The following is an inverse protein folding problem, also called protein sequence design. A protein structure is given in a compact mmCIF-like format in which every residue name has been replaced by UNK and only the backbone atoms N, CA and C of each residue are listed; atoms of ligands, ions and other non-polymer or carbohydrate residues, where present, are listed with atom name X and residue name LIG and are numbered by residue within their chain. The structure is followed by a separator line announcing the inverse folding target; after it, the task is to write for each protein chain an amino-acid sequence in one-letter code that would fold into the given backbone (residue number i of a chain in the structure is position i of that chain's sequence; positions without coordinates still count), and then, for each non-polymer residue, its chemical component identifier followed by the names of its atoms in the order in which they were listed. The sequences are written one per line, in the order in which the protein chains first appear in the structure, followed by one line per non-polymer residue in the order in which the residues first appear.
data_IF_273001128151
#
_entry.id   IF_273001128151
#
_cell.length_a   1.000
_cell.length_b   1.000
_cell.length_c   1.000
_cell.angle_alpha   90.00
_cell.angle_beta   90.00
_cell.angle_gamma   90.00
#
_symmetry.space_group_name_H-M   'P 1'
#
loop_
_entity.id
_entity.type
_entity.pdbx_description
1 polymer ?
#
# COMPACT_ATOMS: atom_id res chain seq x y z
N UNK A 1 100.58 -5.53 -19.71
CA UNK A 1 101.44 -4.73 -20.59
C UNK A 1 102.35 -3.59 -20.17
N UNK A 2 103.64 -4.26 -20.59
CA UNK A 2 104.77 -3.59 -20.13
C UNK A 2 105.89 -3.15 -18.83
N UNK A 3 106.24 -3.77 -18.18
CA UNK A 3 107.71 -4.14 -18.36
C UNK A 3 109.15 -3.50 -17.83
N UNK A 4 109.91 -3.44 -16.91
CA UNK A 4 110.63 -2.58 -16.29
C UNK A 4 111.85 -2.06 -17.35
N UNK A 5 112.67 -1.38 -17.52
CA UNK A 5 114.29 -1.26 -16.67
C UNK A 5 114.46 -0.07 -16.25
N UNK A 6 115.43 -0.45 -14.72
CA UNK A 6 116.65 -1.36 -14.62
C UNK A 6 118.06 -0.58 -15.41
N UNK A 7 118.78 -0.13 -14.51
CA UNK A 7 119.83 -0.68 -14.54
C UNK A 7 120.95 0.47 -14.92
N UNK A 8 122.12 1.56 -14.52
CA UNK A 8 123.85 1.01 -14.21
C UNK A 8 123.96 1.38 -15.76
N UNK A 9 125.48 2.13 -15.59
CA UNK A 9 126.63 1.60 -14.89
C UNK A 9 127.73 2.37 -15.26
N UNK A 10 128.67 2.80 -14.86
CA UNK A 10 129.72 3.23 -15.03
C UNK A 10 130.72 3.49 -16.22
N UNK A 11 131.63 4.51 -15.34
CA UNK A 11 132.74 4.60 -15.65
C UNK A 11 133.27 5.13 -16.93
N UNK A 12 134.14 5.74 -17.38
CA UNK A 12 135.98 5.79 -17.12
C UNK A 12 136.66 6.71 -17.54
N UNK A 13 137.70 7.25 -16.19
CA UNK A 13 139.13 7.36 -16.32
C UNK A 13 139.16 8.46 -17.10
N UNK A 14 140.74 9.67 -17.32
CA UNK A 14 141.87 9.70 -16.93
C UNK A 14 142.18 10.95 -16.20
N UNK A 15 143.24 11.31 -15.38
CA UNK A 15 143.80 11.95 -15.25
C UNK A 15 144.17 13.53 -15.74
N UNK A 16 144.69 14.26 -15.37
CA UNK A 16 145.65 14.51 -14.33
C UNK A 16 146.23 15.99 -14.20
N UNK A 17 146.83 16.29 -13.18
CA UNK A 17 147.23 17.90 -12.53
C UNK A 17 146.85 18.80 -12.47
N UNK A 18 147.29 19.76 -11.51
CA UNK A 18 147.31 21.00 -10.85
C UNK A 18 145.96 21.71 -10.48
N UNK A 19 145.78 21.78 -8.68
CA UNK A 19 146.19 22.83 -8.38
C UNK A 19 145.07 24.01 -8.03
N UNK A 20 144.22 24.02 -7.53
CA UNK A 20 143.75 25.39 -6.73
C UNK A 20 142.33 25.70 -7.89
N UNK A 21 140.98 24.85 -8.44
CA UNK A 21 140.30 25.71 -8.39
C UNK A 21 138.53 25.00 -8.14
N UNK A 22 138.06 24.16 -7.41
CA UNK A 22 136.78 23.87 -7.53
C UNK A 22 135.70 24.69 -6.06
N UNK A 23 136.12 25.75 -5.39
CA UNK A 23 135.20 26.28 -4.56
C UNK A 23 133.86 27.18 -4.69
N UNK A 24 133.97 28.20 -6.49
CA UNK A 24 133.04 29.02 -6.87
C UNK A 24 131.78 28.39 -7.80
N UNK A 25 132.29 27.59 -8.13
CA UNK A 25 131.27 26.51 -8.91
C UNK A 25 130.29 25.94 -8.06
N UNK A 26 130.60 25.67 -7.23
CA UNK A 26 130.00 24.81 -6.03
C UNK A 26 129.21 25.82 -5.12
N UNK A 27 129.90 27.28 -5.22
CA UNK A 27 128.44 28.03 -4.27
C UNK A 27 127.08 28.37 -5.47
N UNK A 28 127.52 28.90 -6.50
CA UNK A 28 126.30 29.00 -7.11
C UNK A 28 125.35 28.12 -7.53
N UNK A 29 125.63 26.63 -7.54
CA UNK A 29 125.23 25.22 -7.72
C UNK A 29 124.26 25.68 -6.22
N UNK A 30 124.80 25.69 -5.39
CA UNK A 30 124.32 25.65 -4.02
C UNK A 30 122.95 26.56 -3.70
N UNK A 31 123.16 27.82 -4.74
CA UNK A 31 122.24 29.09 -4.26
C UNK A 31 120.70 28.67 -5.02
N UNK A 32 121.16 28.30 -6.31
CA UNK A 32 119.96 28.01 -6.73
C UNK A 32 119.00 26.96 -6.48
N UNK A 33 119.64 25.78 -5.98
CA UNK A 33 119.44 24.45 -5.18
C UNK A 33 118.34 25.30 -4.43
N UNK A 34 118.83 26.25 -3.26
CA UNK A 34 118.50 26.50 -2.08
C UNK A 34 117.09 27.46 -2.49
N UNK A 35 117.04 28.20 -3.55
CA UNK A 35 116.25 29.35 -3.65
C UNK A 35 114.31 27.95 -4.31
N UNK A 36 115.19 26.87 -5.12
CA UNK A 36 114.46 26.21 -5.36
C UNK A 36 113.31 25.22 -4.60
N UNK A 37 114.70 24.74 -3.31
CA UNK A 37 113.77 24.02 -2.30
C UNK A 37 113.17 24.56 -1.49
N UNK A 38 113.20 25.66 -0.94
CA UNK A 38 112.14 27.20 -0.50
C UNK A 38 111.09 27.18 -1.45
N UNK A 39 111.08 27.24 -3.22
CA UNK A 39 109.97 27.87 -3.62
C UNK A 39 108.63 25.95 -3.41
N UNK A 40 109.72 24.83 -3.83
CA UNK A 40 109.14 23.67 -3.57
C UNK A 40 108.53 23.48 -1.89
N UNK A 41 109.32 24.22 -1.05
CA UNK A 41 109.05 24.23 -0.07
C UNK A 41 107.69 24.31 0.57
N UNK A 42 107.34 25.85 -0.23
CA UNK A 42 106.64 26.90 -0.03
C UNK A 42 105.11 26.04 -0.79
N UNK A 43 105.53 25.33 -2.16
CA UNK A 43 104.45 24.77 -2.82
C UNK A 43 103.72 24.02 -2.30
N UNK A 44 104.62 23.04 -1.49
CA UNK A 44 104.45 21.45 -1.00
C UNK A 44 103.36 22.20 0.96
N UNK A 45 103.56 23.25 1.24
CA UNK A 45 103.01 23.62 2.17
C UNK A 45 101.24 24.43 2.05
N UNK A 46 101.16 24.84 0.65
CA UNK A 46 100.03 25.14 -0.13
C UNK A 46 99.10 23.95 -0.24
N UNK A 47 100.02 23.03 -1.31
CA UNK A 47 99.36 21.62 -0.93
C UNK A 47 98.86 20.67 -0.22
N UNK A 48 99.62 21.11 0.74
CA UNK A 48 99.20 20.08 2.07
C UNK A 48 97.86 21.66 3.10
N UNK A 49 98.40 22.75 2.55
CA UNK A 49 96.79 22.99 3.37
C UNK A 49 95.46 22.95 2.52
N UNK A 50 95.54 22.75 1.04
CA UNK A 50 94.39 23.06 -0.08
C UNK A 50 94.26 21.01 0.05
N UNK A 51 95.16 20.21 0.75
CA UNK A 51 94.83 18.66 0.88
C UNK A 51 94.09 18.76 2.47
N UNK A 52 94.64 19.44 3.40
CA UNK A 52 93.92 19.28 4.57
C UNK A 52 92.51 20.23 4.50
N UNK A 53 92.20 20.99 3.47
CA UNK A 53 90.63 21.87 3.46
C UNK A 53 89.61 20.79 2.45
N UNK A 54 90.62 20.14 1.69
CA UNK A 54 89.43 18.99 0.99
C UNK A 54 89.48 17.92 1.78
N UNK A 55 89.93 17.30 2.74
CA UNK A 55 89.56 16.65 4.03
C UNK A 55 88.56 17.13 4.68
N UNK A 56 88.45 18.87 5.00
CA UNK A 56 87.52 18.84 6.07
C UNK A 56 86.64 19.12 5.33
N UNK A 57 86.39 19.70 3.99
CA UNK A 57 84.79 20.07 3.65
C UNK A 57 84.54 18.59 3.23
N UNK A 58 85.24 17.66 2.63
CA UNK A 58 84.88 16.00 2.71
C UNK A 58 84.26 15.89 3.87
N UNK A 59 84.89 15.82 4.79
CA UNK A 59 84.12 15.45 6.21
C UNK A 59 82.68 15.88 6.04
N UNK A 60 82.94 17.49 6.04
CA UNK A 60 81.84 18.47 6.32
C UNK A 60 80.77 17.84 5.35
N UNK A 61 80.78 17.26 4.24
CA UNK A 61 79.94 17.22 3.30
C UNK A 61 79.06 15.58 3.27
N UNK A 62 80.29 15.09 4.14
CA UNK A 62 79.61 13.55 4.25
C UNK A 62 78.84 13.25 5.78
N UNK A 63 78.82 14.36 6.69
CA UNK A 63 78.43 14.63 8.18
C UNK A 63 76.91 15.13 7.65
N UNK A 64 76.87 16.18 6.85
CA UNK A 64 75.73 17.22 6.20
C UNK A 64 74.79 16.17 5.30
N UNK A 65 75.40 14.95 4.69
CA UNK A 65 74.69 13.88 4.14
C UNK A 65 73.84 12.87 5.13
N UNK A 66 74.73 12.51 6.05
CA UNK A 66 74.26 11.36 7.03
C UNK A 66 72.86 12.58 7.44
N UNK A 67 73.17 13.64 8.37
CA UNK A 67 72.26 14.31 8.78
C UNK A 67 70.90 14.77 8.25
N UNK A 68 71.48 14.63 6.65
CA UNK A 68 69.72 14.95 5.85
C UNK A 68 69.10 13.87 5.58
N UNK A 69 70.00 12.47 5.22
CA UNK A 69 69.48 11.12 5.41
C UNK A 69 69.03 10.91 6.99
N UNK A 70 69.46 10.86 8.04
CA UNK A 70 68.90 10.55 9.60
C UNK A 70 67.43 11.76 9.71
N UNK A 71 67.07 12.98 8.59
CA UNK A 71 66.17 13.83 9.14
C UNK A 71 64.87 13.07 8.45
N UNK A 72 65.59 13.06 7.26
CA UNK A 72 64.65 11.93 6.31
C UNK A 72 64.03 10.61 6.67
N UNK A 73 65.07 9.89 7.09
CA UNK A 73 64.13 8.69 7.51
C UNK A 73 63.58 8.83 8.71
N UNK A 74 64.00 9.83 9.78
CA UNK A 74 63.43 9.81 11.15
C UNK A 74 61.60 10.56 10.59
N UNK A 75 61.67 11.18 9.42
CA UNK A 75 60.34 11.84 9.66
C UNK A 75 59.45 11.10 8.57
N UNK A 76 60.29 10.62 7.56
CA UNK A 76 58.58 9.54 6.79
C UNK A 76 58.95 8.52 7.74
N UNK A 77 59.46 7.60 8.72
CA UNK A 77 59.09 6.67 9.75
C UNK A 77 58.34 7.05 11.04
N UNK A 78 58.29 8.69 11.09
CA UNK A 78 57.20 9.10 11.84
C UNK A 78 55.46 9.51 11.24
N UNK A 79 55.70 9.66 10.18
CA UNK A 79 54.55 10.12 9.38
C UNK A 79 53.80 9.00 9.17
N UNK A 80 54.89 7.63 9.02
CA UNK A 80 54.34 5.96 8.72
C UNK A 80 53.63 5.61 9.95
N UNK A 81 54.60 6.10 10.74
CA UNK A 81 53.99 5.39 12.25
C UNK A 81 52.00 6.17 12.09
N UNK A 82 52.14 7.40 12.03
CA UNK A 82 50.66 8.40 12.54
C UNK A 82 49.59 7.60 11.52
N UNK A 83 50.48 7.32 10.37
CA UNK A 83 49.17 6.63 9.29
C UNK A 83 48.95 5.81 9.62
N UNK A 84 49.91 4.49 10.30
CA UNK A 84 49.46 3.21 10.47
C UNK A 84 48.45 3.63 11.65
N UNK A 85 48.83 4.65 12.76
CA UNK A 85 47.95 4.72 13.95
C UNK A 85 46.44 4.99 13.27
N UNK A 86 46.28 6.66 12.47
CA UNK A 86 44.77 6.42 12.10
C UNK A 86 44.36 5.52 11.24
N UNK A 87 45.03 4.58 10.35
CA UNK A 87 44.37 3.69 10.01
C UNK A 87 43.61 2.57 10.84
N UNK A 88 44.44 2.04 11.87
CA UNK A 88 44.22 0.89 13.23
C UNK A 88 42.68 1.92 14.21
N UNK A 89 42.57 3.27 14.02
CA UNK A 89 41.38 4.38 14.23
C UNK A 89 40.15 3.67 13.69
N UNK A 90 40.04 4.37 12.54
CA UNK A 90 39.22 4.08 11.45
C UNK A 90 38.59 2.60 11.44
N UNK A 91 39.54 1.81 11.35
CA UNK A 91 39.52 0.19 11.31
C UNK A 91 38.61 -0.34 12.64
N UNK A 92 38.72 0.28 14.06
CA UNK A 92 38.02 0.49 14.82
C UNK A 92 36.54 1.02 14.94
N UNK A 93 36.43 2.38 14.97
CA UNK A 93 35.58 2.98 14.38
C UNK A 93 34.57 2.33 13.03
N UNK A 94 34.71 2.17 12.34
CA UNK A 94 34.20 1.27 11.32
C UNK A 94 33.42 -0.07 11.67
N UNK A 95 34.29 -1.11 12.59
CA UNK A 95 34.19 -1.83 13.07
C UNK A 95 32.56 -1.61 14.38
N UNK A 96 32.73 -0.44 15.25
CA UNK A 96 31.79 -0.37 15.75
C UNK A 96 30.37 0.39 15.28
N UNK A 97 30.94 1.58 14.20
CA UNK A 97 29.66 1.54 13.51
C UNK A 97 28.57 0.41 12.68
N UNK A 98 29.70 -0.33 12.14
CA UNK A 98 28.75 -1.51 11.54
C UNK A 98 28.16 -2.44 12.83
N UNK A 99 28.35 -2.33 14.00
CA UNK A 99 27.64 -3.21 14.72
C UNK A 99 26.35 -2.65 15.20
N UNK A 100 26.68 -1.28 15.58
CA UNK A 100 25.81 -0.58 15.83
C UNK A 100 24.42 -0.53 14.44
N UNK A 101 24.76 -0.60 13.51
CA UNK A 101 23.84 -0.80 12.39
C UNK A 101 23.14 -1.96 12.39
N UNK A 102 24.27 -2.90 12.40
CA UNK A 102 22.99 -4.81 12.98
C UNK A 102 22.38 -4.47 14.24
N UNK A 103 22.50 -3.86 15.42
CA UNK A 103 21.83 -3.96 16.31
C UNK A 103 20.39 -2.59 15.78
N UNK A 104 20.22 -1.63 15.29
CA UNK A 104 19.42 -0.91 15.07
C UNK A 104 18.52 -1.73 14.04
N UNK A 105 19.16 -2.28 12.97
CA UNK A 105 18.58 -3.22 11.90
C UNK A 105 17.44 -4.13 12.61
N UNK A 106 18.32 -4.88 14.06
CA UNK A 106 17.13 -5.60 14.77
C UNK A 106 16.11 -5.19 15.69
N UNK A 107 16.82 -4.25 16.30
CA UNK A 107 15.56 -3.17 16.98
C UNK A 107 14.25 -3.04 16.36
N UNK A 108 15.03 -2.33 14.77
CA UNK A 108 13.69 -2.27 13.95
C UNK A 108 12.57 -3.37 13.28
N UNK A 109 13.25 -4.42 13.17
CA UNK A 109 12.86 -5.48 13.01
C UNK A 109 11.58 -6.40 14.22
N UNK A 110 12.43 -5.90 15.13
CA UNK A 110 11.43 -6.24 16.83
C UNK A 110 10.39 -5.80 17.08
N UNK A 111 10.66 -4.39 16.47
CA UNK A 111 9.36 -3.09 16.91
C UNK A 111 8.11 -3.22 15.72
N UNK A 112 9.14 -3.52 14.43
CA UNK A 112 7.53 -3.76 13.51
C UNK A 112 6.78 -5.00 13.85
N UNK A 113 7.51 -6.08 14.15
CA UNK A 113 7.07 -7.40 14.71
C UNK A 113 6.19 -7.21 15.53
N UNK A 114 6.89 -6.36 16.98
CA UNK A 114 5.84 -6.63 18.39
C UNK A 114 4.72 -5.32 17.71
N UNK A 115 4.67 -4.19 16.65
CA UNK A 115 3.65 -3.44 16.32
C UNK A 115 2.36 -4.18 15.83
N UNK A 116 2.86 -5.16 14.27
CA UNK A 116 2.09 -5.87 13.69
C UNK A 116 1.43 -6.95 15.13
N UNK A 117 2.09 -7.73 16.17
CA UNK A 117 1.26 -8.48 16.92
C UNK A 117 0.32 -7.72 18.09
N UNK A 118 0.68 -6.08 18.06
CA UNK A 118 -0.32 -5.34 19.35
C UNK A 118 -1.58 -5.38 18.53
N UNK A 119 -1.38 -4.83 17.01
CA UNK A 119 -2.01 -4.39 15.90
C UNK A 119 -3.63 -5.80 15.89
N UNK A 120 -2.75 -7.04 15.82
CA UNK A 120 -3.28 -8.07 15.43
C UNK A 120 -4.05 -8.78 16.85
N UNK A 121 -3.51 -8.73 18.24
CA UNK A 121 -4.01 -8.37 19.04
C UNK A 121 -5.11 -7.39 19.37
N UNK A 122 -5.01 -6.30 19.15
CA UNK A 122 -6.08 -5.38 19.02
C UNK A 122 -7.29 -5.78 18.19
N UNK A 123 -7.26 -6.21 16.90
CA UNK A 123 -7.91 -6.63 16.19
C UNK A 123 -8.64 -7.74 16.51
N UNK A 124 -8.06 -8.81 17.47
CA UNK A 124 -8.41 -10.17 17.99
C UNK A 124 -9.50 -10.20 19.15
N UNK A 125 -9.18 -9.12 19.73
CA UNK A 125 -9.70 -8.66 21.20
C UNK A 125 -10.88 -7.83 20.50
N UNK A 126 -11.02 -7.05 19.36
CA UNK A 126 -12.08 -6.68 19.36
C UNK A 126 -13.13 -7.18 18.42
N UNK A 127 -12.80 -8.48 17.81
CA UNK A 127 -13.83 -9.92 17.14
C UNK A 127 -14.80 -10.44 18.50
N UNK A 128 -14.38 -10.56 19.95
CA UNK A 128 -14.52 -11.27 20.55
C UNK A 128 -16.69 -11.46 21.61
N UNK A 129 -16.88 -10.13 21.59
CA UNK A 129 -18.26 -9.94 22.14
C UNK A 129 -19.32 -9.15 21.59
N UNK A 130 -18.66 -7.94 21.24
CA UNK A 130 -20.30 -6.77 21.25
C UNK A 130 -20.27 -6.69 19.27
N UNK A 131 -19.05 -7.91 18.71
CA UNK A 131 -19.55 -7.92 17.08
C UNK A 131 -20.30 -8.99 17.33
N UNK A 132 -20.75 -9.78 18.05
CA UNK A 132 -20.74 -11.19 17.54
C UNK A 132 -22.25 -11.62 16.61
N UNK A 133 -22.00 -12.21 15.79
CA UNK A 133 -23.11 -12.30 14.67
C UNK A 133 -24.49 -12.50 15.33
N UNK A 134 -25.41 -11.79 14.78
CA UNK A 134 -26.75 -11.87 15.26
C UNK A 134 -27.37 -13.73 14.59
N UNK A 135 -27.93 -14.58 15.35
CA UNK A 135 -27.81 -16.04 14.67
C UNK A 135 -28.81 -15.92 13.42
N UNK A 136 -28.32 -17.01 12.67
CA UNK A 136 -28.58 -16.77 11.25
C UNK A 136 -30.13 -16.64 11.24
N UNK A 137 -31.41 -17.28 12.19
CA UNK A 137 -32.26 -17.13 12.19
C UNK A 137 -32.93 -15.63 12.66
N UNK A 138 -31.70 -15.08 13.14
CA UNK A 138 -32.40 -13.40 13.44
C UNK A 138 -32.13 -12.54 12.32
N UNK A 139 -31.04 -13.46 11.29
CA UNK A 139 -30.59 -12.30 9.83
C UNK A 139 -32.14 -12.83 9.03
N UNK A 140 -32.32 -13.78 9.01
CA UNK A 140 -33.43 -14.12 7.92
C UNK A 140 -34.62 -13.78 8.39
N UNK A 141 -35.33 -13.35 9.94
CA UNK A 141 -35.63 -12.62 10.21
C UNK A 141 -36.15 -11.38 9.94
N UNK A 142 -35.10 -10.49 9.60
CA UNK A 142 -34.66 -9.22 9.68
C UNK A 142 -35.00 -8.78 8.16
N UNK A 143 -34.50 -10.09 7.20
CA UNK A 143 -34.86 -9.50 5.91
C UNK A 143 -36.01 -10.39 5.40
N UNK A 144 -36.99 -11.12 6.17
CA UNK A 144 -37.89 -11.41 6.10
C UNK A 144 -38.87 -9.91 6.25
N UNK A 145 -39.12 -9.66 7.31
CA UNK A 145 -39.35 -8.35 7.70
C UNK A 145 -39.58 -7.45 6.76
N UNK A 146 -38.16 -6.47 6.43
CA UNK A 146 -37.76 -6.02 5.32
C UNK A 146 -38.34 -6.21 3.99
N UNK A 147 -38.65 -7.33 3.43
CA UNK A 147 -39.28 -8.25 2.39
C UNK A 147 -40.98 -7.97 2.45
N UNK A 148 -41.34 -7.85 3.36
CA UNK A 148 -42.79 -8.30 4.08
C UNK A 148 -43.43 -6.77 3.65
N UNK A 149 -42.58 -5.67 4.45
CA UNK A 149 -42.33 -4.26 4.92
C UNK A 149 -42.88 -3.72 2.89
N UNK A 150 -41.96 -3.73 2.39
CA UNK A 150 -41.18 -3.73 0.84
C UNK A 150 -42.76 -3.97 -0.16
N UNK A 151 -43.15 -5.36 0.18
CA UNK A 151 -44.29 -5.93 -0.60
C UNK A 151 -45.59 -5.11 0.12
N UNK A 152 -45.75 -4.82 1.12
CA UNK A 152 -47.01 -4.92 1.36
C UNK A 152 -47.28 -2.63 1.00
N UNK A 153 -46.14 -2.19 0.86
CA UNK A 153 -45.86 -1.13 0.15
C UNK A 153 -46.25 -0.94 -1.31
N UNK A 154 -45.95 -1.94 -1.71
CA UNK A 154 -45.99 -1.94 -2.91
C UNK A 154 -47.49 -2.50 -3.51
N UNK A 155 -48.15 -3.38 -2.74
CA UNK A 155 -49.07 -3.65 -2.77
C UNK A 155 -50.45 -2.40 -2.70
N UNK A 156 -50.11 -1.71 -1.89
CA UNK A 156 -50.96 -0.43 -1.50
C UNK A 156 -50.49 0.48 -2.64
N UNK A 157 -49.30 1.15 -3.26
CA UNK A 157 -49.37 2.28 -3.83
C UNK A 157 -48.67 2.16 -5.18
N UNK A 158 -48.99 0.37 -5.91
CA UNK A 158 -48.91 0.26 -7.52
C UNK A 158 -50.17 0.52 -7.73
N UNK A 159 -49.75 1.75 -9.39
CA UNK A 159 -50.81 2.01 -10.23
C UNK A 159 -51.44 0.63 -10.50
N UNK A 160 -52.86 0.63 -10.49
CA UNK A 160 -53.35 -0.59 -10.64
C UNK A 160 -53.86 -0.25 -12.48
N UNK A 161 -53.82 0.00 -13.23
CA UNK A 161 -53.87 0.44 -14.56
C UNK A 161 -52.19 1.16 -15.25
N UNK A 162 -51.13 0.28 -15.09
CA UNK A 162 -50.10 0.62 -15.30
C UNK A 162 -49.73 0.48 -17.06
N UNK A 163 -49.82 1.70 -18.04
CA UNK A 163 -49.46 1.82 -19.04
C UNK A 163 -48.45 1.02 -19.44
N UNK A 164 -47.21 1.42 -18.74
CA UNK A 164 -45.65 0.47 -19.46
C UNK A 164 -46.22 -0.97 -19.61
N UNK A 165 -46.96 -1.66 -19.09
CA UNK A 165 -47.15 -3.24 -19.06
C UNK A 165 -47.83 -3.17 -20.13
N UNK A 166 -48.40 -2.69 -20.55
CA UNK A 166 -49.34 -2.76 -21.92
C UNK A 166 -48.37 -1.94 -23.34
N UNK A 167 -47.28 -1.10 -23.30
CA UNK A 167 -45.94 -0.73 -24.24
C UNK A 167 -45.35 -2.23 -24.28
N UNK A 168 -44.61 -2.26 -25.73
CA UNK A 168 -43.49 -3.42 -26.51
C UNK A 168 -42.68 -3.78 -25.32
N UNK A 169 -42.33 -4.75 -25.03
CA UNK A 169 -41.15 -5.32 -24.11
C UNK A 169 -39.74 -4.30 -24.30
N UNK A 170 -39.19 -3.87 -25.65
CA UNK A 170 -38.31 -3.66 -25.99
C UNK A 170 -38.31 -2.12 -26.30
N UNK A 171 -39.32 -1.56 -25.60
CA UNK A 171 -39.71 -0.01 -25.60
C UNK A 171 -39.24 -0.16 -23.61
N UNK A 172 -39.40 -1.06 -22.98
CA UNK A 172 -39.13 -1.06 -21.88
C UNK A 172 -37.84 -0.15 -21.25
N UNK A 173 -37.75 0.25 -19.94
CA UNK A 173 -36.60 0.81 -19.69
C UNK A 173 -35.57 -0.82 -19.28
N UNK A 174 -34.45 -0.50 -19.28
CA UNK A 174 -32.87 -1.75 -19.06
C UNK A 174 -33.45 -2.08 -17.58
N UNK A 175 -33.68 -1.02 -16.80
CA UNK A 175 -34.30 -1.67 -14.83
C UNK A 175 -35.16 -2.32 -15.23
N UNK A 176 -35.98 -2.58 -15.93
CA UNK A 176 -37.43 -3.54 -16.09
C UNK A 176 -37.00 -4.56 -16.70
N UNK A 177 -36.25 -4.65 -17.56
CA UNK A 177 -35.41 -5.88 -18.26
C UNK A 177 -34.46 -6.88 -17.34
N UNK A 178 -33.68 -6.69 -16.44
CA UNK A 178 -33.19 -6.48 -15.37
C UNK A 178 -34.42 -7.74 -14.53
N UNK A 179 -35.26 -7.66 -14.15
CA UNK A 179 -36.10 -8.29 -13.25
C UNK A 179 -37.24 -8.78 -13.96
N UNK A 180 -37.39 -8.53 -14.81
CA UNK A 180 -38.42 -9.45 -16.14
C UNK A 180 -38.21 -10.01 -17.46
N UNK A 181 -38.53 -10.93 -17.41
CA UNK A 181 -38.94 -11.58 -18.81
C UNK A 181 -39.96 -11.60 -19.91
N UNK A 182 -40.34 -11.14 -20.38
CA UNK A 182 -42.16 -10.69 -20.63
C UNK A 182 -42.45 -11.94 -21.21
N UNK A 183 -43.68 -12.37 -21.10
CA UNK A 183 -44.35 -13.52 -21.62
C UNK A 183 -45.96 -12.72 -21.85
N UNK A 184 -45.76 -12.91 -23.27
CA UNK A 184 -47.50 -12.12 -23.87
C UNK A 184 -48.74 -12.89 -23.11
N UNK A 185 -48.47 -14.36 -23.09
CA UNK A 185 -49.62 -14.95 -22.66
C UNK A 185 -49.89 -15.19 -20.96
N UNK A 186 -48.48 -15.36 -20.17
CA UNK A 186 -48.54 -15.51 -18.68
C UNK A 186 -49.10 -13.98 -18.49
N UNK A 187 -49.03 -12.90 -18.83
CA UNK A 187 -49.28 -11.68 -18.85
C UNK A 187 -50.59 -11.11 -18.70
N UNK A 188 -50.96 -11.22 -19.69
CA UNK A 188 -52.08 -10.73 -20.32
C UNK A 188 -53.11 -11.74 -19.28
N UNK A 189 -52.52 -13.14 -18.97
CA UNK A 189 -53.82 -14.11 -17.87
C UNK A 189 -53.75 -13.09 -16.42
N UNK A 190 -52.60 -12.70 -16.04
CA UNK A 190 -52.32 -12.07 -14.54
C UNK A 190 -52.29 -10.36 -14.62
N UNK A 191 -52.85 -9.90 -15.68
CA UNK A 191 -52.95 -8.56 -15.57
C UNK A 191 -53.21 -7.99 -14.57
N UNK A 192 -53.96 -8.02 -13.49
CA UNK A 192 -54.48 -7.13 -12.14
C UNK A 192 -53.24 -7.54 -11.38
N UNK A 193 -52.63 -8.76 -11.08
CA UNK A 193 -51.90 -8.46 -9.92
C UNK A 193 -49.90 -7.97 -10.56
N UNK A 194 -49.85 -7.71 -12.37
CA UNK A 194 -48.65 -7.49 -12.59
C UNK A 194 -47.75 -6.00 -12.10
N UNK A 195 -48.50 -5.10 -12.14
CA UNK A 195 -48.19 -3.65 -11.55
C UNK A 195 -47.58 -3.71 -10.28
N UNK A 196 -48.12 -4.44 -9.37
CA UNK A 196 -47.49 -4.37 -8.05
C UNK A 196 -46.32 -5.66 -7.73
N UNK A 197 -46.43 -6.64 -8.94
CA UNK A 197 -45.30 -7.46 -8.71
C UNK A 197 -44.16 -6.53 -9.39
N UNK A 198 -43.74 -6.22 -10.44
CA UNK A 198 -43.27 -5.69 -11.29
C UNK A 198 -42.29 -4.36 -10.45
N UNK A 199 -43.59 -3.53 -9.48
CA UNK A 199 -42.84 -2.51 -8.87
C UNK A 199 -42.08 -3.51 -7.45
N UNK A 200 -42.74 -4.25 -7.10
CA UNK A 200 -42.03 -4.97 -5.84
C UNK A 200 -40.43 -5.82 -6.59
N UNK A 201 -39.99 -6.61 -7.78
CA UNK A 201 -39.23 -6.87 -8.11
C UNK A 201 -38.04 -5.47 -8.32
N UNK A 202 -38.50 -4.57 -8.69
CA UNK A 202 -38.30 -3.29 -9.09
C UNK A 202 -37.46 -2.63 -7.76
N UNK A 203 -38.50 -2.59 -6.98
CA UNK A 203 -38.26 -2.08 -5.30
C UNK A 203 -36.82 -2.82 -4.59
N UNK A 204 -36.85 -4.29 -4.65
CA UNK A 204 -35.93 -5.56 -3.78
C UNK A 204 -34.65 -5.50 -4.73
N UNK A 205 -34.66 -5.47 -5.90
CA UNK A 205 -33.23 -4.98 -7.08
C UNK A 205 -32.86 -3.98 -6.95
N UNK A 206 -33.62 -2.91 -6.81
CA UNK A 206 -32.51 -1.97 -6.36
C UNK A 206 -32.23 -1.81 -4.94
N UNK A 207 -33.05 -2.41 -3.95
CA UNK A 207 -31.99 -1.87 -2.71
C UNK A 207 -31.17 -2.88 -2.60
N UNK A 208 -31.20 -4.32 -3.26
CA UNK A 208 -30.42 -5.74 -3.01
C UNK A 208 -28.90 -4.92 -4.06
N UNK A 209 -29.17 -4.72 -5.20
CA UNK A 209 -28.08 -4.09 -5.81
C UNK A 209 -27.48 -3.37 -5.47
N UNK A 210 -27.87 -2.05 -4.68
CA UNK A 210 -27.21 -0.71 -4.31
C UNK A 210 -27.12 -0.78 -3.72
N UNK A 211 -27.73 -1.44 -1.97
CA UNK A 211 -27.37 -1.20 -0.94
C UNK A 211 -26.76 -2.94 -0.15
N UNK A 212 -27.16 -4.12 -0.56
CA UNK A 212 -26.48 -5.12 0.01
C UNK A 212 -25.51 -5.78 -0.70
N UNK A 213 -25.49 -5.53 -2.12
CA UNK A 213 -24.05 -5.95 -2.67
C UNK A 213 -22.99 -4.56 -2.74
N UNK A 214 -23.55 -3.92 -2.06
CA UNK A 214 -22.14 -2.59 -2.19
C UNK A 214 -21.55 -2.14 -0.48
N UNK A 215 -20.54 -2.69 0.27
CA UNK A 215 -20.56 -2.28 1.31
C UNK A 215 -20.20 -0.78 1.70
N UNK A 216 -19.72 -0.41 1.02
CA UNK A 216 -19.35 1.29 0.78
C UNK A 216 -20.21 1.75 -0.05
N UNK A 217 -21.88 1.56 -0.04
CA UNK A 217 -22.44 2.36 -1.01
C UNK A 217 -22.42 4.12 0.01
N UNK A 218 -22.65 4.53 1.18
CA UNK A 218 -22.45 5.13 2.08
C UNK A 218 -21.69 6.40 1.99
N UNK A 219 -20.15 6.21 1.08
CA UNK A 219 -19.35 6.51 1.39
C UNK A 219 -19.03 8.07 0.66
N UNK A 220 -19.85 8.43 -0.41
CA UNK A 220 -20.05 9.53 -1.13
C UNK A 220 -20.65 10.19 -0.08
N UNK A 221 -21.30 10.04 0.24
CA UNK A 221 -22.20 11.28 1.93
C UNK A 221 -21.17 11.46 2.71
N UNK A 222 -20.32 10.20 3.26
CA UNK A 222 -19.39 10.53 4.38
C UNK A 222 -18.51 11.01 3.81
N UNK A 223 -17.60 11.45 3.18
CA UNK A 223 -16.70 12.04 2.38
C UNK A 223 -17.15 13.47 1.65
N UNK A 224 -17.96 13.49 1.58
CA UNK A 224 -18.92 15.09 0.76
C UNK A 224 -19.18 15.83 1.93
N UNK A 225 -19.65 15.33 2.81
CA UNK A 225 -20.34 16.04 4.47
C UNK A 225 -19.30 16.93 4.86
N UNK A 226 -17.86 16.67 4.42
CA UNK A 226 -17.02 18.16 4.64
C UNK A 226 -16.90 19.31 4.00
N UNK A 227 -17.64 19.19 2.94
CA UNK A 227 -18.01 20.53 1.60
C UNK A 227 -18.92 21.07 1.81
N UNK A 228 -19.93 20.98 2.64
CA UNK A 228 -21.45 21.54 2.43
C UNK A 228 -21.36 22.52 3.62
N UNK A 229 -20.43 22.81 4.95
CA UNK A 229 -20.38 23.25 6.24
C UNK A 229 -20.06 24.38 6.03
N UNK A 230 -18.58 24.86 5.34
CA UNK A 230 -17.71 25.77 5.07
C UNK A 230 -17.27 26.85 4.07
N UNK A 231 -18.15 26.71 2.69
CA UNK A 231 -17.89 27.62 1.50
C UNK A 231 -18.74 27.84 0.94
N UNK A 232 -19.45 29.06 1.31
CA UNK A 232 -20.23 30.28 0.72
C UNK A 232 -19.72 31.19 -0.57
N UNK A 233 -17.75 30.77 -0.61
CA UNK A 233 -17.65 31.06 -1.75
C UNK A 233 -16.70 30.15 -3.20
N UNK A 234 -18.01 29.70 -3.59
CA UNK A 234 -16.78 28.59 -5.02
C UNK A 234 -17.24 29.80 -6.35
N UNK A 235 -15.99 30.09 -5.93
CA UNK A 235 -15.39 30.18 -7.20
C UNK A 235 -14.15 30.14 -7.84
N UNK A 236 -13.94 29.32 -9.12
CA UNK A 236 -12.85 29.00 -9.55
C UNK A 236 -11.85 27.83 -9.15
N UNK A 237 -11.20 27.20 -10.23
CA UNK A 237 -10.09 25.86 -10.01
C UNK A 237 -10.25 24.92 -9.12
N UNK A 238 -11.05 24.54 -8.21
CA UNK A 238 -11.16 23.72 -7.64
C UNK A 238 -11.95 21.97 -8.33
N UNK A 239 -12.87 22.68 -9.02
CA UNK A 239 -13.73 21.91 -9.88
C UNK A 239 -13.25 21.13 -10.50
N UNK A 240 -11.95 20.51 -10.91
CA UNK A 240 -11.13 19.51 -12.20
C UNK A 240 -10.38 18.37 -11.56
N UNK A 241 -10.01 18.84 -10.35
CA UNK A 241 -9.03 18.14 -9.97
C UNK A 241 -9.77 17.04 -8.86
N UNK A 242 -10.55 17.35 -8.13
CA UNK A 242 -11.83 16.47 -7.66
C UNK A 242 -12.54 15.60 -8.17
N UNK A 243 -12.79 15.70 -9.71
CA UNK A 243 -13.22 14.62 -10.43
C UNK A 243 -13.01 12.97 -10.40
N UNK A 244 -11.82 12.82 -9.68
CA UNK A 244 -11.83 11.45 -9.16
C UNK A 244 -12.66 11.41 -7.54
N UNK A 245 -13.65 10.85 -8.10
CA UNK A 245 -14.50 10.08 -6.79
C UNK A 245 -13.83 8.76 -5.82
N UNK A 246 -13.63 9.77 -4.67
CA UNK A 246 -12.35 8.92 -3.55
C UNK A 246 -13.04 7.11 -3.23
N UNK A 247 -14.65 7.39 -3.58
CA UNK A 247 -15.06 5.92 -3.10
C UNK A 247 -15.16 4.82 -3.82
N UNK A 248 -14.95 5.57 -5.38
CA UNK A 248 -14.75 4.72 -6.19
C UNK A 248 -13.27 3.93 -6.58
N UNK A 249 -12.20 4.81 -5.71
CA UNK A 249 -11.10 3.65 -6.20
C UNK A 249 -11.06 3.28 -4.45
N UNK A 250 -11.54 3.67 -3.86
CA UNK A 250 -12.42 2.56 -2.42
C UNK A 250 -12.64 1.15 -2.60
N UNK A 251 -13.72 1.14 -3.77
CA UNK A 251 -14.43 0.05 -4.18
C UNK A 251 -13.09 -0.68 -5.01
N UNK A 252 -13.08 0.08 -5.96
CA UNK A 252 -11.84 -0.93 -6.43
C UNK A 252 -10.68 -1.32 -6.06
N UNK A 253 -10.11 -0.56 -5.12
CA UNK A 253 -9.51 -1.28 -4.19
C UNK A 253 -9.47 -2.09 -2.75
N UNK A 254 -10.83 -2.58 -2.93
CA UNK A 254 -11.80 -3.52 -2.48
C UNK A 254 -11.14 -4.91 -2.96
N UNK A 255 -12.26 -4.92 -4.38
CA UNK A 255 -12.23 -5.45 -5.04
C UNK A 255 -11.01 -6.49 -5.49
N UNK A 256 -9.30 -5.56 -5.95
CA UNK A 256 -8.28 -5.96 -6.04
C UNK A 256 -7.93 -6.71 -4.77
N UNK A 257 -8.15 -5.93 -3.38
CA UNK A 257 -7.51 -7.03 -2.17
C UNK A 257 -7.88 -7.76 -2.03
N UNK A 258 -9.31 -8.19 -2.26
CA UNK A 258 -10.20 -9.44 -2.13
C UNK A 258 -10.00 -10.51 -3.09
N UNK A 259 -9.57 -9.79 -4.37
CA UNK A 259 -9.20 -10.89 -5.60
C UNK A 259 -7.52 -11.69 -5.37
N UNK A 260 -6.89 -10.69 -4.79
CA UNK A 260 -5.58 -10.86 -4.01
C UNK A 260 -5.66 -12.10 -2.81
N UNK A 261 -6.33 -11.68 -1.81
CA UNK A 261 -6.68 -12.39 -0.50
C UNK A 261 -8.06 -12.38 -0.09
N UNK A 262 -8.74 -13.25 -0.31
CA UNK A 262 -10.38 -13.58 -0.17
C UNK A 262 -10.37 -13.02 1.58
N UNK A 263 -9.49 -13.93 2.43
CA UNK A 263 -9.69 -13.17 3.54
C UNK A 263 -9.17 -12.48 4.35
N UNK A 264 -8.07 -12.34 4.02
CA UNK A 264 -7.50 -10.29 4.09
C UNK A 264 -8.57 -9.51 3.46
N UNK A 265 -8.90 -9.27 2.91
CA UNK A 265 -9.89 -8.18 2.04
C UNK A 265 -11.14 -8.43 2.52
N UNK A 266 -11.66 -9.45 2.98
CA UNK A 266 -13.15 -9.47 3.95
C UNK A 266 -12.60 -9.34 5.27
N UNK A 267 -11.85 -9.43 5.77
CA UNK A 267 -11.40 -8.85 7.26
C UNK A 267 -11.01 -7.46 6.85
N UNK A 268 -10.41 -7.03 6.57
CA UNK A 268 -10.13 -5.48 5.97
C UNK A 268 -10.97 -4.48 5.94
N UNK A 269 -12.37 -4.79 4.84
CA UNK A 269 -13.56 -4.35 4.95
C UNK A 269 -14.41 -4.52 6.19
N UNK A 270 -14.30 -5.31 6.85
CA UNK A 270 -15.15 -5.68 8.15
C UNK A 270 -14.84 -4.47 9.34
N UNK A 271 -13.48 -4.63 9.66
CA UNK A 271 -12.86 -3.83 10.35
C UNK A 271 -12.72 -2.45 9.43
N UNK A 272 -12.66 -1.58 8.59
CA UNK A 272 -12.80 -0.68 8.33
C UNK A 272 -14.12 -0.09 8.77
N UNK A 273 -15.58 -0.86 8.29
CA UNK A 273 -16.33 -0.37 8.55
C UNK A 273 -16.98 -0.82 10.02
N UNK A 274 -16.45 -1.25 10.93
CA UNK A 274 -16.41 -1.24 12.74
C UNK A 274 -15.40 0.05 13.17
N UNK A 275 -14.32 0.89 12.49
CA UNK A 275 -14.06 1.62 12.56
C UNK A 275 -14.73 2.93 12.01
N UNK A 276 -15.68 3.02 11.42
CA UNK A 276 -16.52 3.71 11.46
C UNK A 276 -17.48 3.87 12.16
N UNK A 277 -17.86 2.59 12.83
CA UNK A 277 -19.22 2.59 13.96
C UNK A 277 -18.09 2.31 15.17
N UNK A 278 -17.62 2.91 15.85
CA UNK A 278 -16.75 2.44 16.69
C UNK A 278 -17.71 2.21 18.26
N UNK A 279 -17.41 1.06 18.76
CA UNK A 279 -17.84 0.77 20.31
C UNK A 279 -17.55 2.06 21.03
N UNK A 280 -19.02 1.66 21.99
CA UNK A 280 -18.52 2.80 23.26
C UNK A 280 -17.29 2.17 24.52
N UNK A 281 -16.63 3.07 24.56
CA UNK A 281 -15.42 2.79 25.46
C UNK A 281 -15.86 3.37 26.91
N UNK A 282 -15.03 3.08 27.89
CA UNK A 282 -15.41 3.64 29.52
C UNK A 282 -14.43 4.49 29.36
N UNK A 283 -13.89 5.38 28.85
CA UNK A 283 -12.33 5.81 28.54
C UNK A 283 -13.26 7.30 28.10
N UNK A 284 -13.26 8.04 29.08
CA UNK A 284 -13.55 9.55 28.97
C UNK A 284 -13.12 10.66 27.99
N UNK A 285 -12.25 10.46 27.23
CA UNK A 285 -10.98 11.21 26.90
C UNK A 285 -11.57 11.12 25.37
N UNK A 286 -12.08 9.86 24.72
CA UNK A 286 -12.18 9.73 23.43
C UNK A 286 -13.75 9.61 23.14
N UNK A 287 -14.60 9.30 24.28
CA UNK A 287 -15.98 9.35 23.79
C UNK A 287 -16.68 9.98 22.87
N UNK A 288 -16.45 11.64 23.11
CA UNK A 288 -17.07 12.51 21.88
C UNK A 288 -16.36 12.33 20.23
N UNK A 289 -15.41 11.96 20.21
CA UNK A 289 -14.81 11.91 18.61
C UNK A 289 -15.17 10.81 18.26
N UNK A 290 -15.60 9.25 19.05
CA UNK A 290 -15.72 8.39 18.93
C UNK A 290 -17.30 8.31 18.25
N UNK A 291 -18.25 8.62 19.03
CA UNK A 291 -19.67 8.87 19.43
C UNK A 291 -20.04 10.01 17.73
N UNK A 292 -19.22 11.04 17.84
CA UNK A 292 -19.32 12.03 16.41
C UNK A 292 -18.99 11.20 15.10
N UNK A 293 -18.25 10.32 15.14
CA UNK A 293 -17.70 9.39 13.76
C UNK A 293 -18.67 8.20 13.70
N UNK A 294 -19.23 7.96 14.84
CA UNK A 294 -20.39 7.15 14.66
C UNK A 294 -22.02 7.87 13.96
N UNK A 295 -21.95 8.45 14.64
CA UNK A 295 -23.08 9.46 14.53
C UNK A 295 -23.22 10.02 12.77
N UNK A 296 -22.08 10.97 12.42
CA UNK A 296 -21.66 11.02 11.08
C UNK A 296 -22.07 9.87 10.10
N UNK A 297 -21.48 8.25 10.34
CA UNK A 297 -21.98 7.11 9.93
C UNK A 297 -23.35 6.60 9.27
N UNK A 298 -23.55 7.40 10.61
CA UNK A 298 -25.24 6.69 10.82
C UNK A 298 -25.98 8.08 10.04
N UNK A 299 -25.59 9.17 9.77
CA UNK A 299 -26.19 10.05 8.96
C UNK A 299 -25.50 9.77 7.44
N UNK A 300 -24.63 9.36 7.14
CA UNK A 300 -24.23 9.19 6.17
C UNK A 300 -25.29 7.71 5.39
N UNK A 301 -25.18 6.71 6.02
CA UNK A 301 -26.20 5.88 5.80
C UNK A 301 -27.45 5.86 5.45
N UNK A 302 -27.51 6.79 6.40
CA UNK A 302 -29.23 7.32 5.93
C UNK A 302 -29.52 8.50 4.94
N UNK A 303 -28.79 9.25 4.70
CA UNK A 303 -28.75 10.10 3.62
C UNK A 303 -28.48 9.32 2.08
N UNK A 304 -27.40 8.48 2.00
CA UNK A 304 -27.19 7.69 0.49
C UNK A 304 -28.43 6.72 0.89
N UNK A 305 -29.58 6.20 1.64
CA UNK A 305 -30.30 5.32 1.64
C UNK A 305 -31.53 6.37 0.76
N UNK A 306 -31.86 7.55 1.36
CA UNK A 306 -32.48 8.37 0.83
C UNK A 306 -32.38 9.18 -0.48
N UNK A 307 -31.45 9.13 -1.14
CA UNK A 307 -30.68 9.18 -2.55
C UNK A 307 -31.00 8.23 -3.24
N UNK A 308 -30.71 6.44 -2.90
CA UNK A 308 -30.92 5.86 -3.23
C UNK A 308 -32.91 5.68 -3.68
N UNK A 309 -33.02 5.98 -2.76
CA UNK A 309 -34.88 6.00 -2.77
C UNK A 309 -35.36 7.12 -3.86
N UNK A 310 -34.94 8.40 -4.04
CA UNK A 310 -35.04 9.40 -4.77
C UNK A 310 -34.99 8.98 -5.99
N UNK A 311 -33.34 8.57 -6.39
CA UNK A 311 -33.56 7.98 -7.68
C UNK A 311 -34.27 6.92 -8.15
N UNK A 312 -34.69 5.85 -7.20
CA UNK A 312 -35.53 4.61 -7.61
C UNK A 312 -36.83 5.70 -8.34
N UNK A 313 -37.54 6.78 -6.85
CA UNK A 313 -38.79 6.96 -7.78
C UNK A 313 -38.33 7.89 -9.34
N UNK A 314 -37.67 8.58 -9.26
CA UNK A 314 -37.40 9.67 -10.28
C UNK A 314 -36.79 8.51 -12.07
N UNK A 315 -36.60 6.74 -11.18
CA UNK A 315 -36.46 6.29 -12.78
C UNK A 315 -38.26 5.92 -12.95
N UNK A 316 -38.41 5.02 -14.18
CA UNK A 316 -39.40 4.70 -14.98
C UNK A 316 -40.56 4.31 -13.38
N UNK A 317 -39.52 3.29 -12.13
CA UNK A 317 -40.94 3.15 -11.18
C UNK A 317 -41.98 4.12 -10.83
N UNK A 318 -41.50 5.15 -11.12
CA UNK A 318 -42.58 6.55 -10.64
C UNK A 318 -43.68 6.36 -11.80
N UNK A 319 -43.84 5.74 -13.01
CA UNK A 319 -45.61 5.56 -13.42
C UNK A 319 -45.96 4.10 -12.88
N UNK A 320 -45.32 3.38 -12.16
CA UNK A 320 -45.51 2.30 -11.73
C UNK A 320 -46.19 2.51 -10.20
N UNK A 321 -45.63 3.77 -9.97
CA UNK A 321 -45.81 3.88 -8.41
C UNK A 321 -47.50 5.37 -8.36
N UNK A 322 -48.58 4.69 -7.90
CA UNK A 322 -49.69 5.16 -7.91
C UNK A 322 -49.69 7.00 -7.51
N UNK A 323 -50.10 7.54 -7.85
CA UNK A 323 -50.08 9.15 -7.14
C UNK A 323 -50.85 9.41 -6.04
N UNK A 324 -51.51 8.56 -5.46
CA UNK A 324 -51.97 8.14 -3.82
C UNK A 324 -50.49 8.10 -2.90
N UNK A 325 -49.69 7.58 -4.06
CA UNK A 325 -47.94 8.14 -3.22
C UNK A 325 -46.98 8.82 -2.73
N UNK A 326 -48.04 9.95 -3.64
CA UNK A 326 -47.06 11.43 -3.04
C UNK A 326 -47.67 12.15 -1.57
N UNK A 327 -48.36 11.48 -1.13
CA UNK A 327 -48.88 11.66 -0.05
C UNK A 327 -47.62 11.63 1.10
N UNK A 328 -47.83 12.66 2.06
CA UNK A 328 -46.19 12.62 2.94
C UNK A 328 -45.99 10.97 3.50
N UNK A 329 -47.25 10.14 4.31
CA UNK A 329 -47.10 9.13 4.38
C UNK A 329 -46.73 8.14 3.84
N UNK A 330 -47.26 7.95 2.34
CA UNK A 330 -46.40 7.30 1.22
C UNK A 330 -44.37 7.09 1.28
N UNK A 331 -44.31 8.46 0.74
CA UNK A 331 -42.81 8.86 1.03
C UNK A 331 -42.16 8.10 2.09
N UNK A 332 -42.84 8.53 3.36
CA UNK A 332 -41.93 8.52 4.73
C UNK A 332 -41.89 6.82 4.61
N UNK A 333 -43.16 6.09 4.57
CA UNK A 333 -42.95 4.69 4.68
C UNK A 333 -41.79 3.81 4.00
N UNK A 334 -42.07 4.50 2.30
CA UNK A 334 -40.50 4.13 1.53
C UNK A 334 -39.46 4.40 2.41
N UNK A 335 -39.19 5.71 2.81
CA UNK A 335 -38.13 6.21 3.06
C UNK A 335 -37.73 5.11 4.47
N UNK A 336 -38.56 4.81 5.15
CA UNK A 336 -38.28 3.79 6.45
C UNK A 336 -38.11 2.44 5.50
N UNK A 337 -38.22 2.25 4.96
CA UNK A 337 -37.97 0.93 4.17
C UNK A 337 -36.01 1.10 3.56
N UNK A 338 -36.06 1.62 3.29
CA UNK A 338 -34.88 2.05 2.66
C UNK A 338 -33.50 2.21 3.55
N UNK A 339 -33.89 3.59 4.81
CA UNK A 339 -33.23 3.23 5.74
C UNK A 339 -32.57 2.17 6.85
N UNK A 340 -34.39 1.24 6.52
CA UNK A 340 -33.97 -0.10 7.55
C UNK A 340 -33.09 -0.97 6.46
N UNK A 341 -33.03 -0.87 5.47
CA UNK A 341 -32.16 -2.29 4.31
C UNK A 341 -31.06 -1.41 4.57
N UNK A 342 -30.68 0.40 4.64
CA UNK A 342 -29.28 0.21 5.03
C UNK A 342 -28.61 -0.04 6.23
N UNK A 343 -29.56 0.01 7.42
CA UNK A 343 -28.78 -0.58 8.54
C UNK A 343 -28.64 -1.97 8.70
N UNK A 344 -29.65 -2.57 7.99
CA UNK A 344 -29.56 -3.93 8.23
C UNK A 344 -28.12 -4.45 7.31
N UNK A 345 -27.76 -4.01 6.08
CA UNK A 345 -27.01 -4.00 4.96
C UNK A 345 -25.61 -3.94 5.85
N UNK A 346 -25.18 -2.86 6.61
CA UNK A 346 -24.38 -2.04 7.16
C UNK A 346 -24.06 -3.33 8.60
N UNK A 347 -25.19 -3.28 9.43
CA UNK A 347 -24.77 -4.53 10.02
C UNK A 347 -24.47 -6.25 9.92
N UNK A 348 -24.28 -6.58 8.68
CA UNK A 348 -24.27 -7.82 8.12
C UNK A 348 -22.62 -7.51 7.37
N UNK A 349 -22.55 -6.43 6.97
CA UNK A 349 -21.06 -6.22 6.31
C UNK A 349 -20.34 -5.72 7.79
N UNK A 350 -20.57 -5.84 8.71
CA UNK A 350 -19.48 -5.68 10.23
C UNK A 350 -19.13 -7.23 10.24
N UNK A 351 -19.69 -8.56 9.36
CA UNK A 351 -18.92 -9.54 9.65
C UNK A 351 -18.19 -10.01 8.84
N UNK A 352 -17.03 -10.77 8.69
CA UNK A 352 -15.99 -10.74 7.71
C UNK A 352 -16.13 -11.99 6.64
N UNK A 353 -17.94 -12.67 6.81
CA UNK A 353 -18.18 -12.98 5.80
C UNK A 353 -18.45 -12.69 4.87
N UNK A 354 -18.57 -13.32 3.24
CA UNK A 354 -18.87 -12.06 2.10
C UNK A 354 -20.25 -12.19 1.80
N UNK A 355 -21.16 -11.70 1.85
CA UNK A 355 -22.65 -11.41 0.87
C UNK A 355 -22.55 -11.13 -0.60
N UNK A 356 -23.01 -12.54 -1.13
CA UNK A 356 -23.66 -12.54 -2.29
C UNK A 356 -25.07 -12.13 -2.92
N UNK A 357 -25.32 -11.48 -3.44
CA UNK A 357 -27.08 -11.60 -4.29
C UNK A 357 -26.84 -11.91 -5.77
N UNK A 358 -28.15 -13.13 -5.88
CA UNK A 358 -28.45 -13.36 -6.49
C UNK A 358 -29.41 -12.94 -7.29
N UNK A 359 -29.81 -11.94 -8.43
CA UNK A 359 -30.78 -11.74 -9.35
C UNK A 359 -31.20 -12.53 -10.71
N UNK A 360 -31.94 -12.16 -11.14
CA UNK A 360 -32.38 -12.50 -12.22
C UNK A 360 -31.05 -12.87 -13.58
N UNK A 361 -30.60 -12.12 -13.75
CA UNK A 361 -29.44 -12.29 -14.82
C UNK A 361 -28.78 -13.71 -14.42
N UNK A 362 -28.60 -14.02 -12.78
CA UNK A 362 -27.25 -15.26 -11.76
C UNK A 362 -27.60 -16.12 -11.74
N UNK A 363 -29.73 -16.48 -11.66
CA UNK A 363 -30.24 -17.78 -11.39
C UNK A 363 -30.77 -18.32 -12.57
N UNK A 364 -31.04 -19.29 -12.36
CA UNK A 364 -31.75 -20.61 -13.43
C UNK A 364 -32.83 -19.63 -14.03
N UNK A 365 -32.39 -20.21 -15.82
CA UNK A 365 -34.25 -19.64 -16.24
C UNK A 365 -35.39 -20.41 -16.09
N UNK A 366 -35.03 -21.50 -15.38
CA UNK A 366 -36.32 -21.86 -14.90
C UNK A 366 -36.34 -22.39 -13.81
N UNK A 367 -37.77 -22.98 -12.70
CA UNK A 367 -38.24 -23.06 -11.53
C UNK A 367 -38.15 -24.71 -11.24
N UNK A 368 -37.47 -25.06 -10.34
CA UNK A 368 -37.45 -26.42 -9.68
C UNK A 368 -37.36 -26.35 -8.40
N UNK A 369 -38.38 -26.81 -7.65
CA UNK A 369 -39.35 -27.16 -6.52
C UNK A 369 -37.70 -27.19 -4.98
N UNK A 370 -37.19 -28.18 -5.53
CA UNK A 370 -36.14 -28.73 -4.84
C UNK A 370 -34.59 -27.96 -4.88
N UNK A 371 -34.72 -27.00 -5.14
CA UNK A 371 -33.91 -25.97 -5.19
C UNK A 371 -34.30 -24.61 -4.28
N UNK A 372 -33.20 -25.06 -3.09
CA UNK A 372 -33.31 -24.71 -2.22
C UNK A 372 -33.05 -22.82 -1.91
N UNK A 373 -32.21 -22.74 -3.06
CA UNK A 373 -31.92 -21.10 -3.95
C UNK A 373 -33.38 -19.98 -4.49
N UNK A 374 -34.00 -21.14 -4.83
CA UNK A 374 -35.61 -20.87 -5.23
C UNK A 374 -36.77 -21.34 -4.70
N UNK A 375 -37.94 -20.08 -4.43
CA UNK A 375 -39.12 -20.28 -3.74
C UNK A 375 -40.06 -19.58 -4.72
N UNK A 376 -41.16 -20.30 -4.91
CA UNK A 376 -41.97 -19.79 -5.71
C UNK A 376 -42.66 -18.60 -5.16
N UNK A 377 -43.44 -17.61 -5.41
CA UNK A 377 -44.30 -16.75 -5.30
C UNK A 377 -45.66 -16.74 -4.89
N UNK A 378 -46.21 -16.70 -3.41
CA UNK A 378 -47.16 -16.81 -3.22
C UNK A 378 -48.61 -17.02 -4.48
N UNK A 379 -48.76 -15.97 -5.30
CA UNK A 379 -49.66 -16.60 -6.36
C UNK A 379 -49.70 -17.63 -7.04
N UNK A 380 -48.89 -18.67 -6.82
CA UNK A 380 -49.05 -20.15 -7.43
C UNK A 380 -48.91 -20.99 -6.05
N UNK A 381 -49.39 -20.76 -4.65
CA UNK A 381 -49.69 -21.44 -3.99
C UNK A 381 -50.72 -22.59 -3.93
N UNK A 382 -52.08 -21.93 -4.65
CA UNK A 382 -53.40 -23.08 -5.09
C UNK A 382 -52.78 -24.05 -6.04
N UNK A 383 -51.57 -23.74 -6.99
CA UNK A 383 -51.52 -25.30 -7.45
C UNK A 383 -50.26 -25.52 -6.92
N UNK A 384 -49.26 -25.15 -6.03
CA UNK A 384 -48.29 -26.19 -4.88
C UNK A 384 -49.16 -26.68 -3.88
N UNK A 385 -50.10 -26.34 -3.73
CA UNK A 385 -50.37 -26.86 -2.57
C UNK A 385 -51.42 -28.42 -2.64
N UNK A 386 -51.34 -28.28 -4.25
CA UNK A 386 -51.70 -29.46 -4.59
C UNK A 386 -51.06 -30.67 -5.48
N UNK A 387 -50.17 -30.16 -5.52
CA UNK A 387 -48.94 -30.69 -6.62
C UNK A 387 -47.51 -30.08 -5.96
N UNK A 388 -46.45 -30.23 -5.47
CA UNK A 388 -45.64 -29.26 -5.05
C UNK A 388 -44.10 -29.13 -6.38
N UNK A 389 -43.94 -30.17 -7.70
CA UNK A 389 -43.50 -30.07 -8.33
C UNK A 389 -44.51 -29.55 -9.77
N UNK A 390 -45.35 -29.03 -9.96
CA UNK A 390 -46.13 -28.86 -11.01
C UNK A 390 -45.65 -27.60 -11.61
N UNK A 391 -44.78 -26.64 -11.19
CA UNK A 391 -44.12 -25.82 -11.95
C UNK A 391 -42.97 -26.23 -12.37
N UNK A 392 -41.98 -26.94 -11.82
CA UNK A 392 -40.67 -27.43 -12.52
C UNK A 392 -40.46 -27.43 -13.65
N UNK A 393 -39.48 -26.97 -14.17
CA UNK A 393 -39.31 -26.45 -15.42
C UNK A 393 -39.63 -25.46 -15.61
N UNK A 394 -40.78 -24.91 -15.10
CA UNK A 394 -41.35 -23.42 -15.70
C UNK A 394 -41.08 -22.34 -16.06
N UNK A 395 -40.64 -21.92 -16.85
CA UNK A 395 -39.57 -20.11 -16.80
C UNK A 395 -40.23 -19.37 -16.00
N UNK A 396 -39.15 -18.74 -15.30
CA UNK A 396 -39.07 -17.90 -14.05
C UNK A 396 -39.31 -16.45 -15.34
N UNK A 397 -40.56 -15.66 -15.11
CA UNK A 397 -40.82 -14.41 -15.62
C UNK A 397 -40.54 -13.12 -14.54
N UNK A 398 -40.53 -13.30 -13.38
CA UNK A 398 -40.56 -11.56 -12.63
C UNK A 398 -39.43 -12.66 -11.61
N UNK A 399 -38.59 -11.57 -11.02
CA UNK A 399 -37.76 -12.31 -9.66
C UNK A 399 -37.85 -11.34 -8.59
N UNK A 400 -39.19 -11.43 -7.91
CA UNK A 400 -39.51 -9.92 -6.47
C UNK A 400 -38.73 -10.17 -5.83
N UNK A 401 -37.96 -10.63 -5.26
CA UNK A 401 -36.52 -10.39 -4.34
C UNK A 401 -35.92 -11.33 -4.71
N UNK A 402 -34.36 -11.52 -4.96
CA UNK A 402 -33.16 -11.27 -5.17
C UNK A 402 -32.51 -12.24 -3.57
N UNK A 403 -31.76 -13.94 -4.14
CA UNK A 403 -31.58 -14.29 -3.45
C UNK A 403 -30.16 -13.76 -2.61
N UNK A 404 -30.16 -14.01 -1.39
CA UNK A 404 -29.10 -13.87 -0.83
C UNK A 404 -28.58 -15.08 0.25
N UNK A 405 -26.80 -15.09 -0.50
CA UNK A 405 -26.31 -15.98 -0.27
C UNK A 405 -25.42 -15.40 0.96
N UNK A 406 -24.44 -16.33 1.67
CA UNK A 406 -23.29 -15.83 2.71
C UNK A 406 -22.03 -16.90 2.43
N UNK A 407 -21.21 -16.66 1.97
CA UNK A 407 -19.74 -17.50 2.22
C UNK A 407 -18.73 -16.88 3.03
N UNK A 408 -18.39 -18.23 3.88
CA UNK A 408 -17.42 -18.20 4.90
C UNK A 408 -18.55 -17.89 6.56
N UNK A 409 -17.64 -18.14 7.60
CA UNK A 409 -18.19 -17.81 8.99
C UNK A 409 -17.74 -16.46 9.23
N UNK A 410 -18.50 -15.94 10.04
CA UNK A 410 -18.60 -14.55 10.90
C UNK A 410 -16.83 -13.99 11.03
N UNK A 411 -16.27 -14.73 11.54
CA UNK A 411 -15.11 -14.78 11.90
C UNK A 411 -13.62 -14.78 10.71
N UNK A 412 -14.42 -14.80 9.39
CA UNK A 412 -13.46 -14.89 7.85
C UNK A 412 -13.01 -16.37 7.62
N UNK A 413 -13.65 -17.28 8.28
CA UNK A 413 -13.00 -18.77 8.04
C UNK A 413 -14.28 -19.37 7.14
N UNK A 414 -13.53 -20.59 6.45
CA UNK A 414 -14.82 -21.79 5.73
C UNK A 414 -15.46 -20.61 4.81
N UNK A 415 -14.56 -19.67 3.44
CA UNK A 415 -15.78 -18.93 2.65
C UNK A 415 -15.59 -20.26 1.54
N UNK A 416 -15.91 -21.72 1.83
CA UNK A 416 -16.21 -22.99 0.68
C UNK A 416 -16.98 -23.09 1.53
N UNK A 417 -18.05 -22.59 2.34
CA UNK A 417 -19.22 -23.33 2.71
C UNK A 417 -19.92 -21.82 2.15
N UNK A 418 -21.32 -22.16 1.92
CA UNK A 418 -22.29 -21.17 1.35
C UNK A 418 -23.47 -21.24 2.05
N UNK A 419 -24.09 -20.27 2.45
CA UNK A 419 -24.90 -20.52 3.59
C UNK A 419 -26.11 -19.24 3.02
N UNK A 420 -27.57 -19.69 2.62
CA UNK A 420 -28.54 -19.36 2.08
C UNK A 420 -29.32 -18.59 3.39
N UNK A 421 -29.05 -17.28 3.07
CA UNK A 421 -29.99 -16.02 4.34
C UNK A 421 -31.52 -16.17 4.00
N UNK A 422 -31.28 -15.80 2.48
CA UNK A 422 -32.73 -15.90 1.84
C UNK A 422 -32.81 -16.30 0.48
N UNK A 423 -33.62 -17.05 0.11
CA UNK A 423 -34.46 -17.32 -0.80
C UNK A 423 -34.83 -16.26 -2.26
N UNK A 424 -34.17 -16.60 -3.15
CA UNK A 424 -35.12 -16.03 -4.18
C UNK A 424 -36.39 -16.04 -4.53
N UNK A 425 -37.35 -15.12 -4.26
CA UNK A 425 -38.66 -15.40 -4.56
C UNK A 425 -39.17 -15.01 -6.25
N UNK A 426 -39.72 -16.10 -6.92
CA UNK A 426 -40.31 -16.07 -8.19
C UNK A 426 -41.73 -16.22 -9.03
N UNK A 427 -41.70 -15.67 -9.73
CA UNK A 427 -43.12 -15.78 -10.19
C UNK A 427 -42.94 -16.65 -11.83
N UNK A 428 -43.83 -17.66 -12.23
CA UNK A 428 -43.72 -18.21 -13.22
C UNK A 428 -45.03 -18.52 -14.05
N UNK A 429 -45.84 -17.02 -14.05
CA UNK A 429 -47.13 -17.09 -15.29
C UNK A 429 -48.22 -17.16 -14.21
#
# INVERSE_FOLDING_TARGET
MNSPVEYYQQQTLVGATDQQAPERELFDLRQRIQIRDRTIDEQKSEIDQLRKMKTSFGSALNHFGRMIFDAVDSSASAEHKELKQRHQDLQVRLSEAEKELVEVKQMYLRTAQSLRHVQERAFQLQDQQDWAPDSHEAVCRELNKLYADAHKWCKVYSHQACSILKTKPEEWPAECKDVVRYDEKAFSKNARHLPSLVLEALLMDCIYKRIFAKPLFFLPRRLNGHLLEETENWNDYATTALRHEPHLSLEEMLDEVIQGDLEGGQAWRSQWLRLLNPKHRDDKKDLTRLEATKVRSATARKEAAMDIMQGFIDTVTGHLISPLATDGVAFTSLANIFITAAETSNKLWLRKSYIEVRTMETLSPTFVHDMELLKAHRLHNRVLDDDPTALDGAPIHIVTQPAVLVHGLSDGTDYSQTWLWKAAVVWMG
#
